data_IF_909931997258
#
_entry.id   IF_909931997258
#
_cell.length_a   1.000
_cell.length_b   1.000
_cell.length_c   1.000
_cell.angle_alpha   90.00
_cell.angle_beta   90.00
_cell.angle_gamma   90.00
#
_symmetry.space_group_name_H-M   'P 1'
#
loop_
_entity.id
_entity.type
_entity.pdbx_description
1 polymer ?
#
# COMPACT_ATOMS: atom_id res chain seq x y z
N UNK A 1 2.08 4.36 7.38
CA UNK A 1 2.79 5.51 7.96
C UNK A 1 3.85 4.91 9.08
N UNK A 2 3.00 4.19 10.38
CA UNK A 2 3.70 3.39 10.62
C UNK A 2 4.71 2.60 10.34
N UNK A 3 5.06 1.64 9.32
CA UNK A 3 5.29 1.24 8.90
C UNK A 3 6.77 1.38 8.17
N UNK A 4 6.50 2.81 8.00
CA UNK A 4 8.23 3.52 7.38
C UNK A 4 8.57 4.25 8.84
N UNK A 5 7.83 4.51 9.91
CA UNK A 5 8.25 4.77 10.78
C UNK A 5 9.21 3.53 11.98
N UNK A 6 8.96 2.29 11.31
CA UNK A 6 9.14 0.77 11.73
C UNK A 6 10.90 0.47 11.14
N UNK A 7 10.57 0.77 9.87
CA UNK A 7 11.83 1.01 8.69
C UNK A 7 12.71 1.58 9.21
N UNK A 8 12.70 3.06 9.97
CA UNK A 8 12.93 3.76 10.31
C UNK A 8 13.94 3.97 11.65
N UNK A 9 13.25 3.75 12.32
CA UNK A 9 13.18 3.09 13.79
C UNK A 9 14.18 2.21 14.74
N UNK A 10 13.77 0.98 13.58
CA UNK A 10 14.10 -0.33 13.48
C UNK A 10 12.89 -1.02 14.56
N UNK A 11 13.29 -2.35 14.42
CA UNK A 11 12.01 -3.30 15.39
C UNK A 11 12.34 -3.07 16.41
N UNK A 12 13.70 -3.22 16.77
CA UNK A 12 13.80 -3.31 18.74
C UNK A 12 13.19 -1.78 19.51
N UNK A 13 13.55 -1.03 18.83
CA UNK A 13 13.06 0.14 18.93
C UNK A 13 11.85 0.14 19.79
N UNK A 14 10.91 -0.34 17.99
CA UNK A 14 9.10 -0.18 18.52
C UNK A 14 9.36 -1.52 19.49
N UNK A 15 9.70 -2.56 20.24
CA UNK A 15 9.76 -3.51 20.94
C UNK A 15 9.52 -3.21 22.44
N UNK A 16 10.20 -2.29 22.40
CA UNK A 16 10.62 -1.85 24.02
C UNK A 16 9.19 -0.73 24.31
N UNK A 17 9.01 -0.27 23.64
CA UNK A 17 7.35 0.35 23.30
C UNK A 17 5.82 -0.06 23.04
N UNK A 18 6.05 -1.49 22.90
CA UNK A 18 4.81 -1.89 22.37
C UNK A 18 3.73 -1.84 22.99
N UNK A 19 3.83 -1.46 24.97
CA UNK A 19 2.77 -1.40 25.50
C UNK A 19 2.34 -0.25 25.12
N UNK A 20 2.96 0.62 24.89
CA UNK A 20 2.41 2.10 25.01
C UNK A 20 1.93 2.37 23.47
N UNK A 21 1.82 1.54 22.32
CA UNK A 21 1.27 1.15 21.32
C UNK A 21 0.10 0.91 21.22
N UNK A 22 -0.60 -0.18 22.16
CA UNK A 22 -1.49 -1.07 22.19
C UNK A 22 -2.00 -0.03 23.24
N UNK A 23 -1.40 0.56 23.95
CA UNK A 23 -2.50 1.54 25.37
C UNK A 23 -2.88 2.75 24.52
N UNK A 24 -1.95 3.56 23.36
CA UNK A 24 -2.65 4.32 22.70
C UNK A 24 -3.40 4.07 21.83
N UNK A 25 -3.22 3.11 21.34
CA UNK A 25 -3.99 2.47 19.72
C UNK A 25 -5.58 2.25 20.46
N UNK A 26 -5.44 1.51 21.82
CA UNK A 26 -6.70 1.65 22.11
C UNK A 26 -7.62 2.38 22.60
N UNK A 27 -6.85 3.43 23.57
CA UNK A 27 -7.28 4.50 23.93
C UNK A 27 -8.27 5.68 22.52
N UNK A 28 -6.97 5.70 21.41
CA UNK A 28 -7.48 6.06 20.19
C UNK A 28 -8.25 5.89 19.77
N UNK A 29 -9.08 4.51 19.88
CA UNK A 29 -9.67 3.48 18.66
C UNK A 29 -11.20 3.83 19.84
N UNK A 30 -10.85 3.66 21.09
CA UNK A 30 -12.56 3.98 22.38
C UNK A 30 -12.77 5.35 22.19
N UNK A 31 -12.01 6.45 22.06
CA UNK A 31 -12.24 7.72 21.77
C UNK A 31 -12.56 8.03 20.58
N UNK A 32 -12.50 7.07 19.55
CA UNK A 32 -13.12 7.20 17.91
C UNK A 32 -14.55 6.47 18.30
N UNK A 33 -14.90 5.22 19.35
CA UNK A 33 -15.75 4.59 19.52
C UNK A 33 -16.69 5.69 20.37
N UNK A 34 -16.70 6.22 20.65
CA UNK A 34 -17.33 7.49 21.84
C UNK A 34 -17.78 8.52 20.89
N UNK A 35 -16.85 8.96 19.77
CA UNK A 35 -17.73 10.10 18.81
C UNK A 35 -18.47 9.72 17.36
N UNK A 36 -18.11 8.42 17.62
CA UNK A 36 -19.30 7.71 16.19
C UNK A 36 -21.04 7.64 17.47
N UNK A 37 -20.64 7.01 18.81
CA UNK A 37 -21.78 6.58 19.57
C UNK A 37 -22.67 8.36 19.90
N UNK A 38 -21.61 9.34 20.18
CA UNK A 38 -22.26 10.77 20.59
C UNK A 38 -23.11 10.92 19.02
N UNK A 39 -22.31 10.81 17.88
CA UNK A 39 -23.07 10.91 16.67
C UNK A 39 -24.35 10.20 16.82
N UNK A 40 -24.67 9.39 17.09
CA UNK A 40 -25.85 8.27 17.33
C UNK A 40 -26.96 9.10 18.44
N UNK A 41 -26.16 9.30 19.52
CA UNK A 41 -27.02 10.15 20.26
C UNK A 41 -27.74 11.42 19.88
N UNK A 42 -27.28 12.11 19.18
CA UNK A 42 -27.17 13.85 18.57
C UNK A 42 -27.02 14.76 19.46
N UNK A 43 -26.95 14.30 21.07
CA UNK A 43 -26.16 15.47 21.89
C UNK A 43 -24.49 15.78 21.70
N UNK A 44 -24.13 16.61 20.75
CA UNK A 44 -23.00 16.72 20.18
C UNK A 44 -22.43 17.42 21.20
N UNK A 45 -21.37 16.26 21.67
CA UNK A 45 -20.23 16.83 22.63
C UNK A 45 -18.50 17.19 21.86
N UNK A 46 -18.73 16.70 21.30
CA UNK A 46 -17.56 16.84 19.97
C UNK A 46 -17.76 18.61 19.31
N UNK A 47 -16.53 18.85 19.38
CA UNK A 47 -16.64 20.43 19.25
C UNK A 47 -16.27 20.64 17.28
N UNK A 48 -17.46 20.66 17.14
CA UNK A 48 -16.85 20.23 15.11
C UNK A 48 -16.51 21.52 14.81
N UNK A 49 -16.86 22.84 15.70
CA UNK A 49 -16.79 23.93 15.23
C UNK A 49 -15.17 24.02 15.16
N UNK A 50 -14.39 23.82 16.29
CA UNK A 50 -13.55 23.78 15.94
C UNK A 50 -12.45 22.79 15.27
N UNK A 51 -12.80 21.62 15.53
CA UNK A 51 -12.62 20.33 14.09
C UNK A 51 -12.50 21.74 12.90
N UNK A 52 -13.76 22.38 12.44
CA UNK A 52 -13.94 22.65 11.10
C UNK A 52 -12.42 23.67 10.87
N UNK A 53 -12.37 24.46 12.13
CA UNK A 53 -11.25 25.49 12.00
C UNK A 53 -9.70 24.59 11.58
N UNK A 54 -9.88 23.72 12.16
CA UNK A 54 -8.53 23.34 12.33
C UNK A 54 -8.28 22.65 10.84
N UNK A 55 -8.97 22.27 10.37
CA UNK A 55 -9.58 21.61 8.86
C UNK A 55 -9.23 22.44 7.70
N UNK A 56 -9.89 24.24 7.97
CA UNK A 56 -9.99 25.21 7.28
C UNK A 56 -8.37 25.31 7.20
N UNK A 57 -7.68 25.63 8.14
CA UNK A 57 -6.72 26.13 8.08
C UNK A 57 -5.61 24.98 7.94
N UNK A 58 -5.34 23.66 8.25
CA UNK A 58 -5.12 22.77 7.21
C UNK A 58 -4.92 22.79 5.84
N UNK A 59 -6.37 23.18 5.31
CA UNK A 59 -6.49 23.08 3.82
C UNK A 59 -6.22 24.69 3.49
N UNK A 60 -5.75 25.66 4.38
CA UNK A 60 -5.21 26.44 3.66
C UNK A 60 -3.68 26.51 3.68
N UNK A 61 -3.29 25.89 4.65
CA UNK A 61 -1.73 25.84 4.39
C UNK A 61 -1.00 24.73 3.19
N UNK A 62 -2.11 23.76 3.11
CA UNK A 62 -2.14 22.69 1.96
C UNK A 62 -1.98 23.72 0.53
N UNK A 63 -3.29 24.41 0.37
CA UNK A 63 -3.16 25.68 -0.65
C UNK A 63 -2.22 26.31 -0.93
N UNK A 64 -1.62 26.88 0.43
CA UNK A 64 -0.51 27.89 0.00
C UNK A 64 0.67 27.02 -0.44
N UNK A 65 1.23 26.07 -0.14
CA UNK A 65 2.53 25.08 -0.59
C UNK A 65 1.91 24.89 -1.74
N UNK A 66 1.02 24.45 -2.54
CA UNK A 66 0.30 23.23 -3.93
C UNK A 66 1.11 24.46 -4.54
N UNK A 67 1.15 25.43 -4.68
CA UNK A 67 1.91 26.48 -5.68
C UNK A 67 3.22 26.06 -5.89
N UNK A 68 4.22 25.45 -5.30
CA UNK A 68 5.14 25.08 -5.12
C UNK A 68 6.13 23.62 -5.48
N UNK A 69 4.29 22.67 -5.81
CA UNK A 69 4.77 21.54 -6.25
C UNK A 69 5.10 21.07 -7.72
N UNK A 70 5.18 20.48 -8.28
CA UNK A 70 6.64 19.91 -9.16
C UNK A 70 4.96 18.84 -10.07
N UNK A 71 4.55 18.78 -10.88
CA UNK A 71 4.04 18.13 -11.94
C UNK A 71 2.46 17.46 -11.37
N UNK A 72 2.37 16.06 -11.00
CA UNK A 72 1.10 15.78 -10.58
C UNK A 72 0.72 15.92 -8.89
N UNK A 73 2.20 16.27 -8.29
CA UNK A 73 2.07 16.85 -6.98
C UNK A 73 1.16 17.98 -6.82
N UNK A 74 1.36 18.77 -7.92
CA UNK A 74 0.50 20.21 -7.34
C UNK A 74 -1.06 20.04 -7.77
N UNK A 75 -1.14 18.91 -8.78
CA UNK A 75 -2.46 18.89 -9.03
C UNK A 75 -2.93 18.07 -7.58
N UNK A 76 -2.46 16.87 -7.43
CA UNK A 76 -3.15 16.27 -6.15
C UNK A 76 -2.96 17.33 -5.01
N UNK A 77 -1.92 18.01 -4.80
CA UNK A 77 -2.01 19.40 -3.46
C UNK A 77 -3.07 20.61 -3.49
N UNK A 78 -3.95 20.80 -5.06
CA UNK A 78 -4.91 21.48 -5.46
C UNK A 78 -5.74 21.02 -5.05
N UNK A 79 -6.15 19.32 -5.54
CA UNK A 79 -7.12 18.72 -5.35
C UNK A 79 -7.56 18.37 -3.56
N UNK A 80 -6.50 18.14 -3.28
CA UNK A 80 -6.78 17.77 -1.62
C UNK A 80 -6.99 18.88 -0.50
N UNK A 81 -6.55 20.03 -0.69
CA UNK A 81 -6.67 21.34 -0.49
C UNK A 81 -8.07 22.05 -0.37
N UNK A 82 -8.39 21.76 -1.75
CA UNK A 82 -9.81 22.04 -2.05
C UNK A 82 -11.19 21.17 -1.44
N UNK A 83 -10.80 20.27 -1.42
CA UNK A 83 -11.98 19.21 -0.82
C UNK A 83 -11.94 19.21 0.57
N UNK A 84 -10.54 19.55 1.03
CA UNK A 84 -10.61 19.85 2.37
C UNK A 84 -11.27 21.11 3.00
N UNK A 85 -10.68 21.96 2.26
CA UNK A 85 -11.38 23.62 2.47
C UNK A 85 -12.88 23.21 1.96
N UNK A 86 -13.17 22.68 1.15
CA UNK A 86 -15.13 23.22 0.76
C UNK A 86 -15.73 22.28 2.11
N UNK A 87 -15.16 21.01 2.45
CA UNK A 87 -15.63 19.91 3.99
C UNK A 87 -15.83 21.12 4.90
N UNK A 88 -14.52 21.53 5.01
CA UNK A 88 -14.34 22.43 6.16
C UNK A 88 -15.82 23.30 6.68
N UNK A 89 -15.70 24.11 5.21
CA UNK A 89 -16.55 25.48 5.27
C UNK A 89 -18.03 24.87 5.21
N UNK A 90 -18.72 24.06 5.07
CA UNK A 90 -19.62 23.01 4.74
C UNK A 90 -19.58 22.42 6.58
N UNK A 91 -18.50 22.20 7.27
CA UNK A 91 -18.98 21.75 8.58
C UNK A 91 -19.23 22.75 9.51
N UNK A 92 -18.56 24.37 8.75
CA UNK A 92 -18.58 25.37 9.80
C UNK A 92 -20.10 26.25 9.83
N UNK A 93 -21.14 26.30 8.43
CA UNK A 93 -21.91 26.41 8.06
C UNK A 93 -22.76 25.58 8.62
N UNK A 94 -22.75 23.94 9.26
CA UNK A 94 -23.87 23.46 10.12
C UNK A 94 -24.88 24.05 10.10
N UNK A 95 -25.50 23.98 8.41
CA UNK A 95 -27.17 24.39 8.44
C UNK A 95 -27.39 22.59 7.90
N UNK A 96 -28.78 22.12 7.88
CA UNK A 96 -29.14 21.36 7.25
C UNK A 96 -28.61 20.55 5.93
N UNK A 97 -28.91 21.96 4.98
CA UNK A 97 -28.37 21.48 3.69
C UNK A 97 -26.57 20.81 3.87
N UNK A 98 -26.45 21.43 4.81
CA UNK A 98 -24.45 21.49 4.31
C UNK A 98 -24.31 20.42 5.15
N UNK A 99 -25.06 19.85 5.74
CA UNK A 99 -25.04 18.15 7.21
C UNK A 99 -25.37 17.07 5.99
N UNK A 100 -26.18 17.74 5.17
CA UNK A 100 -26.89 16.91 3.71
C UNK A 100 -25.34 16.56 2.90
N UNK A 101 -24.80 17.90 2.29
CA UNK A 101 -23.84 17.67 1.35
C UNK A 101 -22.61 16.56 1.93
N UNK A 102 -22.51 17.81 3.31
CA UNK A 102 -21.31 16.42 3.79
C UNK A 102 -21.78 15.14 3.60
N UNK A 103 -22.35 14.42 4.26
CA UNK A 103 -23.57 12.82 4.46
C UNK A 103 -22.60 12.55 2.49
N UNK A 104 -23.15 13.06 1.59
CA UNK A 104 -23.16 13.33 0.27
C UNK A 104 -21.82 12.38 0.21
N UNK A 105 -20.79 13.52 0.39
CA UNK A 105 -19.51 13.36 0.33
C UNK A 105 -18.72 12.58 0.61
N UNK A 106 -19.51 12.18 2.23
CA UNK A 106 -18.38 10.95 2.80
C UNK A 106 -19.12 9.96 2.36
N UNK A 107 -20.41 9.41 2.34
CA UNK A 107 -20.88 8.46 1.78
C UNK A 107 -20.42 7.89 0.28
N UNK A 108 -20.97 9.23 -0.61
CA UNK A 108 -19.57 8.62 -2.11
C UNK A 108 -18.23 8.38 -2.11
N UNK A 109 -17.60 9.10 -1.09
CA UNK A 109 -16.10 8.28 -0.65
C UNK A 109 -15.88 7.04 -0.44
N UNK A 110 -17.12 6.78 0.62
CA UNK A 110 -17.31 5.24 1.19
C UNK A 110 -17.57 4.30 0.19
N UNK A 111 -18.32 4.62 -0.38
CA UNK A 111 -18.79 3.42 -1.64
C UNK A 111 -17.74 3.62 -2.73
N UNK A 112 -17.26 4.39 -3.28
CA UNK A 112 -15.93 4.30 -4.45
C UNK A 112 -14.76 3.70 -3.80
N UNK A 113 -14.66 3.64 -2.34
CA UNK A 113 -13.39 3.22 -2.15
C UNK A 113 -14.16 1.80 -1.83
N UNK A 114 -15.00 1.23 -1.35
CA UNK A 114 -15.57 0.28 -1.21
C UNK A 114 -15.43 -0.87 -2.25
N UNK A 115 -16.36 -0.33 -3.54
CA UNK A 115 -16.20 -0.87 -4.57
C UNK A 115 -14.91 -0.84 -5.38
N UNK A 116 -13.66 -0.32 -4.87
CA UNK A 116 -12.46 -0.79 -5.50
C UNK A 116 -11.71 -1.63 -4.73
N UNK A 117 -11.88 -1.56 -2.89
CA UNK A 117 -11.76 -2.63 -2.69
C UNK A 117 -12.28 -4.10 -2.95
N UNK A 118 -13.95 -4.09 -3.43
CA UNK A 118 -14.30 -5.27 -3.58
C UNK A 118 -13.64 -6.04 -4.82
N UNK A 119 -13.88 -4.98 -6.02
CA UNK A 119 -13.10 -5.31 -7.46
C UNK A 119 -11.43 -6.11 -7.19
N UNK A 120 -10.64 -5.09 -6.69
CA UNK A 120 -9.03 -5.71 -6.37
C UNK A 120 -9.38 -7.07 -5.56
N UNK A 121 -10.15 -7.17 -4.58
CA UNK A 121 -10.34 -8.27 -4.24
C UNK A 121 -10.75 -9.48 -4.66
N UNK A 122 -11.71 -9.19 -5.30
CA UNK A 122 -12.18 -10.14 -6.65
C UNK A 122 -11.43 -10.50 -8.08
N UNK A 123 -10.51 -9.37 -8.19
CA UNK A 123 -9.79 -9.91 -9.53
C UNK A 123 -8.36 -10.89 -8.84
N UNK A 124 -7.84 -10.34 -7.59
CA UNK A 124 -6.47 -10.52 -7.25
C UNK A 124 -6.57 -11.75 -6.39
N UNK A 125 -7.73 -12.28 -5.79
CA UNK A 125 -7.89 -13.72 -5.32
C UNK A 125 -6.95 -14.40 -3.90
N UNK A 126 -5.97 -12.87 -3.64
CA UNK A 126 -4.69 -13.46 -2.80
C UNK A 126 -5.73 -13.78 -1.36
N UNK A 127 -4.96 -14.57 -0.28
CA UNK A 127 -5.25 -15.66 0.33
C UNK A 127 -6.47 -14.87 1.51
N UNK A 128 -6.31 -13.65 1.82
CA UNK A 128 -7.40 -12.89 2.34
C UNK A 128 -8.89 -11.95 1.36
N UNK A 129 -8.76 -12.61 0.36
CA UNK A 129 -10.19 -12.31 -0.32
C UNK A 129 -11.28 -11.84 0.56
N UNK A 130 -11.76 -13.04 0.66
CA UNK A 130 -12.94 -12.95 1.87
C UNK A 130 -12.81 -12.33 2.16
N UNK A 131 -12.26 -11.67 3.67
CA UNK A 131 -12.23 -10.83 4.50
C UNK A 131 -12.24 -9.73 4.06
N UNK A 132 -11.17 -9.42 2.56
CA UNK A 132 -10.99 -7.42 2.20
C UNK A 132 -12.56 -7.77 1.31
N UNK A 133 -12.77 -8.53 0.77
CA UNK A 133 -14.14 -8.54 0.26
C UNK A 133 -15.41 -8.22 1.54
N UNK A 134 -15.46 -8.69 2.39
CA UNK A 134 -16.11 -8.39 3.26
C UNK A 134 -15.96 -7.01 4.23
N UNK A 135 -14.58 -6.21 4.04
CA UNK A 135 -14.20 -5.06 4.07
C UNK A 135 -14.79 -4.23 3.63
N UNK A 136 -15.01 -4.47 2.12
CA UNK A 136 -15.30 -3.53 1.12
C UNK A 136 -16.95 -3.60 1.20
N UNK A 137 -17.87 -4.73 1.43
CA UNK A 137 -19.63 -4.66 1.42
C UNK A 137 -19.55 -4.25 2.24
N UNK A 138 -19.01 -4.03 4.22
CA UNK A 138 -18.86 -3.38 5.16
C UNK A 138 -19.44 -1.72 4.63
N UNK A 139 -18.27 -1.64 3.78
CA UNK A 139 -18.11 -0.20 3.23
C UNK A 139 -18.91 0.68 2.70
N UNK A 140 -19.66 -0.26 1.77
CA UNK A 140 -20.74 0.01 1.06
C UNK A 140 -22.29 0.29 1.91
N UNK A 141 -22.41 -0.77 2.78
CA UNK A 141 -23.46 -0.39 3.73
C UNK A 141 -23.42 0.30 4.52
N UNK A 142 -22.00 1.18 5.04
CA UNK A 142 -21.53 2.18 5.52
C UNK A 142 -22.05 3.39 4.58
N UNK A 143 -22.22 3.40 3.46
CA UNK A 143 -22.28 4.31 2.72
C UNK A 143 -23.80 4.92 2.65
N UNK A 144 -24.63 3.18 2.51
CA UNK A 144 -26.22 2.90 2.53
C UNK A 144 -26.57 4.14 3.82
N UNK A 145 -25.77 3.91 4.84
CA UNK A 145 -26.29 4.02 6.12
C UNK A 145 -26.34 5.59 5.69
N UNK A 146 -24.77 6.21 5.30
CA UNK A 146 -24.68 8.01 5.33
C UNK A 146 -25.86 8.70 4.36
N UNK A 147 -26.41 8.18 3.68
CA UNK A 147 -27.09 8.18 2.79
C UNK A 147 -28.42 7.89 3.24
N UNK A 148 -28.99 7.40 4.28
CA UNK A 148 -30.53 6.58 4.35
C UNK A 148 -30.90 7.96 5.10
N UNK A 149 -32.57 8.43 4.68
CA UNK A 149 -33.45 9.37 4.77
C UNK A 149 -34.29 9.12 6.20
N UNK A 150 -33.72 7.93 6.37
CA UNK A 150 -34.57 7.43 7.85
C UNK A 150 -34.00 7.68 9.17
N UNK A 151 -33.03 8.82 9.28
CA UNK A 151 -32.55 9.31 9.89
C UNK A 151 -33.21 10.75 9.75
N UNK A 152 -33.76 11.38 11.35
CA UNK A 152 -34.57 12.44 11.39
C UNK A 152 -33.56 13.59 11.25
N UNK A 153 -33.69 13.90 10.28
CA UNK A 153 -32.72 15.30 9.79
C UNK A 153 -31.39 15.80 10.04
N UNK A 154 -30.57 14.76 9.89
CA UNK A 154 -29.32 14.78 10.04
C UNK A 154 -28.15 15.18 11.29
N UNK A 155 -27.57 14.49 11.86
CA UNK A 155 -26.64 14.61 13.23
C UNK A 155 -25.42 14.43 12.65
N UNK A 156 -24.61 15.32 12.58
CA UNK A 156 -23.15 16.20 11.86
C UNK A 156 -22.65 14.49 11.50
N UNK A 157 -22.84 14.05 9.91
CA UNK A 157 -22.39 12.83 9.98
C UNK A 157 -20.77 12.83 10.29
N UNK A 158 -19.71 14.01 9.89
CA UNK A 158 -18.87 14.35 10.64
C UNK A 158 -18.53 13.60 11.34
N UNK A 159 -18.88 13.00 12.66
CA UNK A 159 -18.66 12.16 13.74
C UNK A 159 -18.39 10.62 13.34
N UNK A 160 -19.84 10.32 12.31
CA UNK A 160 -19.95 8.87 12.11
C UNK A 160 -18.86 8.97 11.34
N UNK A 161 -18.01 10.04 9.76
CA UNK A 161 -17.00 9.54 9.34
C UNK A 161 -15.69 9.65 10.18
N UNK A 162 -15.43 10.27 11.26
CA UNK A 162 -14.49 10.64 12.13
C UNK A 162 -14.22 9.78 13.15
N UNK A 163 -15.19 9.25 13.79
CA UNK A 163 -15.23 8.14 14.48
C UNK A 163 -14.55 7.02 14.15
N UNK A 164 -15.33 6.17 12.68
CA UNK A 164 -15.12 4.84 12.20
C UNK A 164 -13.66 5.34 11.51
N UNK A 165 -12.58 6.22 11.59
CA UNK A 165 -11.90 6.49 10.91
C UNK A 165 -10.58 6.25 11.88
N UNK A 166 -10.83 7.19 13.44
CA UNK A 166 -10.35 6.63 14.42
C UNK A 166 -10.17 5.42 14.81
N UNK A 167 -11.36 5.04 14.82
CA UNK A 167 -11.44 2.92 15.48
C UNK A 167 -10.88 2.29 14.42
N UNK A 168 -10.94 2.40 13.06
CA UNK A 168 -9.79 1.67 12.65
C UNK A 168 -8.54 1.81 12.13
N UNK A 169 -7.65 3.38 12.37
CA UNK A 169 -6.90 3.69 12.65
C UNK A 169 -6.55 3.00 13.97
N UNK A 170 -6.98 2.73 15.14
CA UNK A 170 -6.26 2.68 16.58
C UNK A 170 -6.60 1.04 16.03
N UNK A 171 -7.33 0.15 15.70
CA UNK A 171 -6.98 -0.98 15.66
C UNK A 171 -6.23 -1.78 15.31
N UNK A 172 -5.89 -0.71 13.78
CA UNK A 172 -4.21 -1.26 12.76
C UNK A 172 -3.44 -1.03 13.75
N UNK A 173 -3.14 0.33 14.48
CA UNK A 173 -2.36 0.27 15.38
C UNK A 173 -1.71 -1.03 16.31
N UNK A 174 -2.85 -1.19 17.31
CA UNK A 174 -2.89 -2.13 17.67
C UNK A 174 -2.36 -3.68 17.53
N UNK A 175 -3.02 -3.73 16.19
CA UNK A 175 -2.60 -5.44 15.47
C UNK A 175 -1.53 -5.61 15.03
N UNK A 176 -0.95 -4.15 14.64
CA UNK A 176 0.54 -3.85 14.03
C UNK A 176 1.61 -4.02 15.47
N UNK A 177 1.28 -3.19 16.22
CA UNK A 177 1.88 -3.07 17.56
C UNK A 177 2.17 -4.95 17.95
N UNK A 178 0.78 -5.44 18.54
CA UNK A 178 0.78 -6.61 18.60
C UNK A 178 1.81 -7.88 17.91
N UNK A 179 1.15 -7.68 15.91
CA UNK A 179 2.45 -8.20 15.40
C UNK A 179 3.94 -8.00 15.83
N UNK A 180 4.51 -6.87 16.50
CA UNK A 180 5.76 -6.81 16.35
C UNK A 180 6.34 -7.41 18.26
N UNK A 181 5.19 -7.43 18.62
CA UNK A 181 5.16 -8.52 20.26
C UNK A 181 5.72 -9.37 19.47
N UNK A 182 5.61 -10.01 18.49
CA UNK A 182 5.49 -11.50 18.42
C UNK A 182 6.44 -12.19 17.44
N UNK A 183 7.36 -10.77 17.21
CA UNK A 183 8.56 -11.53 16.56
C UNK A 183 9.64 -11.89 17.10
N UNK A 184 10.50 -13.26 16.73
CA UNK A 184 11.49 -13.32 17.65
C UNK A 184 12.74 -12.21 17.42
N UNK A 185 13.67 -12.35 18.04
CA UNK A 185 14.73 -12.11 17.97
C UNK A 185 15.61 -12.63 16.55
N UNK A 186 16.21 -11.49 15.63
CA UNK A 186 16.95 -11.82 14.65
C UNK A 186 16.09 -11.48 13.52
N UNK A 187 14.56 -11.36 13.76
CA UNK A 187 13.58 -11.40 12.35
C UNK A 187 13.86 -9.93 11.54
N UNK A 188 13.84 -10.06 10.60
CA UNK A 188 13.73 -8.68 9.23
C UNK A 188 13.10 -8.14 9.44
N UNK A 189 13.16 -6.67 9.44
CA UNK A 189 12.19 -5.72 9.40
C UNK A 189 11.02 -5.79 8.26
N UNK A 190 11.86 -6.49 7.22
CA UNK A 190 11.13 -7.04 6.04
C UNK A 190 9.86 -7.90 6.11
N UNK A 191 10.29 -8.89 7.11
CA UNK A 191 9.01 -10.20 7.60
C UNK A 191 7.94 -9.23 7.97
N UNK A 192 8.27 -8.16 8.61
CA UNK A 192 6.59 -7.66 8.97
C UNK A 192 5.87 -6.47 7.76
N UNK A 193 6.52 -6.15 6.56
CA UNK A 193 6.09 -5.73 5.84
C UNK A 193 4.92 -6.54 4.87
N UNK A 194 5.35 -8.39 4.95
CA UNK A 194 4.56 -9.46 4.52
C UNK A 194 3.29 -9.67 4.81
N UNK A 195 2.03 -9.62 4.19
CA UNK A 195 0.98 -9.51 4.75
C UNK A 195 1.19 -11.09 5.25
N UNK A 196 0.26 -10.98 6.65
CA UNK A 196 0.14 -11.95 7.21
C UNK A 196 -1.00 -12.99 6.20
N UNK A 197 -0.12 -14.17 5.83
CA UNK A 197 -0.63 -14.86 5.16
C UNK A 197 0.46 -15.70 4.00
N UNK A 198 1.09 -14.84 3.56
CA UNK A 198 2.25 -15.49 2.83
C UNK A 198 3.66 -15.86 3.59
N UNK A 199 3.62 -15.32 4.97
CA UNK A 199 4.87 -15.86 5.65
C UNK A 199 4.61 -17.13 6.34
N UNK A 200 3.10 -17.41 6.81
CA UNK A 200 2.85 -18.18 7.68
C UNK A 200 3.49 -19.72 7.22
N UNK A 201 3.24 -19.85 5.20
CA UNK A 201 3.04 -21.04 4.72
C UNK A 201 4.41 -21.20 4.28
N UNK A 202 5.92 -20.42 4.67
CA UNK A 202 6.71 -20.59 4.23
C UNK A 202 7.57 -21.35 5.83
N UNK A 203 6.74 -21.19 7.05
CA UNK A 203 6.74 -21.99 8.12
C UNK A 203 6.78 -23.15 8.05
N UNK A 204 6.34 -23.84 7.19
CA UNK A 204 5.85 -25.24 7.50
C UNK A 204 6.77 -25.69 7.08
N UNK A 205 7.46 -25.56 6.39
CA UNK A 205 9.24 -26.43 6.39
C UNK A 205 10.13 -25.86 7.06
N UNK A 206 9.90 -24.96 7.74
CA UNK A 206 11.10 -24.47 8.42
C UNK A 206 11.02 -24.61 10.10
N UNK A 207 10.45 -25.87 10.47
CA UNK A 207 10.92 -26.42 11.85
C UNK A 207 12.03 -26.71 11.58
N UNK A 208 13.24 -26.91 10.96
CA UNK A 208 14.30 -27.18 10.97
C UNK A 208 15.07 -25.84 11.13
N UNK A 209 15.64 -25.41 12.25
CA UNK A 209 16.87 -24.58 12.77
C UNK A 209 17.46 -24.16 11.73
N UNK A 210 17.39 -23.37 10.71
CA UNK A 210 18.44 -22.72 9.79
C UNK A 210 19.73 -23.28 10.29
N UNK A 211 20.59 -24.05 10.36
CA UNK A 211 22.15 -23.87 10.65
C UNK A 211 22.53 -22.55 9.94
N UNK A 212 22.95 -21.52 10.44
CA UNK A 212 23.25 -20.67 10.49
C UNK A 212 25.11 -21.29 10.05
N UNK A 213 25.17 -21.35 8.32
CA UNK A 213 26.31 -21.97 8.23
C UNK A 213 27.23 -20.74 8.43
N UNK A 214 28.52 -20.91 9.51
CA UNK A 214 29.08 -20.03 9.69
C UNK A 214 29.78 -19.55 8.81
N UNK A 215 29.49 -18.07 8.99
CA UNK A 215 29.97 -17.15 8.20
C UNK A 215 31.14 -17.70 7.35
N UNK A 216 31.42 -18.51 6.46
CA UNK A 216 32.86 -18.48 5.53
C UNK A 216 33.09 -17.27 5.30
N UNK A 217 33.87 -16.72 5.39
CA UNK A 217 34.46 -15.29 5.41
C UNK A 217 34.44 -15.31 3.71
N UNK A 218 33.50 -15.17 2.85
CA UNK A 218 33.20 -14.85 1.44
C UNK A 218 32.78 -13.30 2.02
N UNK A 219 34.06 -12.47 1.28
CA UNK A 219 34.59 -11.21 1.73
C UNK A 219 34.01 -10.51 0.61
N UNK A 220 32.33 -10.05 0.54
CA UNK A 220 31.76 -9.81 -0.27
C UNK A 220 31.78 -8.33 -0.79
N UNK A 221 32.95 -7.87 -1.27
CA UNK A 221 33.70 -6.82 -1.59
C UNK A 221 32.98 -6.13 -2.80
N UNK A 222 32.11 -6.88 -3.14
CA UNK A 222 31.33 -6.33 -4.43
C UNK A 222 30.08 -6.20 -4.21
N UNK A 223 29.28 -5.52 -4.99
CA UNK A 223 28.22 -3.89 -4.33
C UNK A 223 27.17 -5.40 -4.75
N UNK A 224 26.20 -5.10 -3.90
CA UNK A 224 25.05 -5.85 -4.27
C UNK A 224 23.76 -5.30 -5.45
N UNK A 225 23.75 -5.78 -6.57
CA UNK A 225 23.60 -4.97 -7.74
C UNK A 225 21.70 -5.93 -8.24
N UNK A 226 20.72 -4.61 -8.11
CA UNK A 226 19.51 -4.91 -7.87
C UNK A 226 19.06 -4.57 -9.49
N UNK A 227 18.23 -5.62 -10.39
CA UNK A 227 17.91 -5.54 -11.39
C UNK A 227 16.49 -4.86 -11.94
N UNK A 228 16.10 -4.36 -12.38
CA UNK A 228 14.58 -3.55 -12.23
C UNK A 228 14.21 -3.54 -14.33
N UNK A 229 13.50 -4.43 -14.35
CA UNK A 229 12.22 -4.36 -15.62
C UNK A 229 10.79 -3.85 -15.93
N UNK A 230 11.15 -2.48 -16.34
CA UNK A 230 9.92 -2.41 -16.12
C UNK A 230 8.71 -3.00 -17.35
N UNK A 231 7.65 -3.56 -17.57
CA UNK A 231 6.31 -4.20 -18.54
C UNK A 231 6.57 -3.64 -19.90
N UNK A 232 6.86 -2.26 -20.13
CA UNK A 232 6.94 -1.37 -21.47
C UNK A 232 8.55 -1.99 -21.97
N UNK A 233 9.86 -2.14 -21.11
CA UNK A 233 11.21 -2.36 -21.06
C UNK A 233 11.36 -3.91 -21.64
N UNK A 234 9.97 -4.22 -21.39
CA UNK A 234 10.37 -6.25 -21.27
C UNK A 234 9.75 -6.61 -22.66
N UNK A 235 8.93 -5.27 -22.88
CA UNK A 235 8.21 -5.44 -24.46
C UNK A 235 9.09 -5.84 -25.61
N UNK A 236 8.79 -6.95 -26.34
CA UNK A 236 9.56 -7.13 -27.47
C UNK A 236 9.09 -6.25 -29.29
N UNK A 237 7.82 -5.49 -28.88
CA UNK A 237 7.85 -4.97 -29.87
C UNK A 237 6.82 -3.92 -29.16
N UNK A 238 6.25 -2.98 -30.22
CA UNK A 238 6.00 -1.83 -29.92
C UNK A 238 4.72 -1.88 -28.77
N UNK A 239 4.74 -0.83 -27.67
CA UNK A 239 3.74 -1.43 -26.79
C UNK A 239 2.37 -0.22 -27.18
N UNK A 240 1.35 -0.69 -26.87
CA UNK A 240 0.18 0.49 -27.30
C UNK A 240 0.15 0.84 -25.73
N UNK A 241 0.43 2.63 -26.34
CA UNK A 241 0.34 3.34 -24.91
C UNK A 241 -0.69 3.43 -24.34
N UNK A 242 -0.48 3.13 -22.87
CA UNK A 242 -1.43 3.01 -21.83
C UNK A 242 -0.92 3.90 -20.74
N UNK A 243 -0.73 5.15 -21.10
CA UNK A 243 -0.14 5.98 -19.53
C UNK A 243 -0.41 5.65 -18.23
N UNK A 244 0.89 5.59 -17.24
CA UNK A 244 0.92 4.57 -16.17
C UNK A 244 0.59 2.90 -16.11
N UNK A 245 -0.22 2.46 -16.87
CA UNK A 245 -0.32 0.99 -17.08
C UNK A 245 0.76 0.17 -17.20
N UNK A 246 1.15 0.80 -18.56
CA UNK A 246 2.09 0.24 -19.58
C UNK A 246 3.50 -0.06 -18.68
N UNK A 247 3.97 0.84 -17.71
CA UNK A 247 4.77 1.20 -16.79
C UNK A 247 4.87 0.50 -15.31
N UNK A 248 3.76 0.25 -14.72
CA UNK A 248 4.31 -0.42 -13.43
C UNK A 248 3.18 -2.00 -13.41
N UNK A 249 1.77 -2.04 -14.36
CA UNK A 249 1.39 -3.36 -14.13
C UNK A 249 1.50 -4.22 -15.12
N UNK A 250 1.46 -3.85 -16.49
CA UNK A 250 1.38 -4.65 -17.56
C UNK A 250 1.69 -3.90 -19.00
N UNK A 251 2.48 -4.50 -19.88
CA UNK A 251 2.58 -3.65 -20.92
C UNK A 251 2.14 -4.64 -22.14
N UNK A 252 1.25 -4.19 -23.10
CA UNK A 252 0.72 -4.91 -24.50
C UNK A 252 1.11 -4.43 -25.42
N UNK A 253 1.89 -5.16 -26.54
CA UNK A 253 2.53 -5.20 -27.88
C UNK A 253 1.15 -5.28 -28.63
N UNK A 254 1.44 -4.69 -29.81
CA UNK A 254 0.80 -4.35 -31.60
C UNK A 254 0.03 -5.81 -32.03
N UNK A 255 1.08 -6.70 -30.71
CA UNK A 255 0.70 -8.49 -31.82
C UNK A 255 -0.43 -8.64 -30.26
N UNK A 256 -0.36 -8.03 -29.41
CA UNK A 256 -1.28 -8.75 -28.15
C UNK A 256 -0.44 -9.35 -26.65
N UNK A 257 0.75 -9.22 -27.13
CA UNK A 257 1.49 -10.30 -25.90
C UNK A 257 2.06 -9.51 -25.11
N UNK A 258 1.24 -9.72 -24.07
CA UNK A 258 1.44 -9.30 -22.62
C UNK A 258 2.97 -9.66 -21.66
N UNK A 259 3.65 -7.94 -21.41
CA UNK A 259 4.70 -8.15 -20.89
C UNK A 259 4.27 -7.66 -19.40
N UNK A 260 5.29 -8.30 -18.21
CA UNK A 260 4.78 -8.06 -17.08
C UNK A 260 6.41 -7.88 -16.32
N UNK A 261 6.99 -6.55 -15.74
CA UNK A 261 8.08 -6.50 -15.18
C UNK A 261 8.70 -7.36 -14.50
N UNK A 262 10.02 -7.72 -14.35
CA UNK A 262 10.81 -8.62 -13.50
C UNK A 262 11.64 -7.73 -12.97
N UNK A 263 12.00 -8.28 -11.32
CA UNK A 263 13.07 -7.90 -10.77
C UNK A 263 14.46 -8.92 -10.35
N UNK A 264 15.40 -8.92 -10.63
CA UNK A 264 16.67 -10.01 -10.08
C UNK A 264 17.31 -9.32 -9.29
N UNK A 265 18.12 -10.03 -8.91
CA UNK A 265 19.15 -9.86 -7.40
C UNK A 265 20.49 -10.24 -7.54
N UNK A 266 21.74 -9.80 -7.77
CA UNK A 266 23.00 -10.44 -7.98
C UNK A 266 24.33 -9.88 -7.29
N UNK A 267 24.37 -10.82 -6.74
CA UNK A 267 25.72 -10.59 -5.83
C UNK A 267 26.97 -11.46 -6.68
N UNK A 268 28.10 -11.11 -7.30
CA UNK A 268 29.09 -11.35 -7.90
C UNK A 268 29.94 -12.30 -6.69
N UNK A 269 30.60 -13.08 -7.33
CA UNK A 269 31.12 -13.78 -8.47
C UNK A 269 29.91 -14.95 -8.53
N UNK A 270 28.69 -14.81 -7.32
CA UNK A 270 27.98 -16.50 -7.63
C UNK A 270 26.45 -16.68 -7.31
N UNK A 271 25.81 -15.35 -7.36
CA UNK A 271 24.53 -15.69 -6.57
C UNK A 271 23.84 -14.51 -7.49
N UNK A 272 23.28 -15.12 -8.53
CA UNK A 272 21.61 -14.65 -9.58
C UNK A 272 20.54 -15.23 -8.97
N UNK A 273 19.26 -14.13 -8.66
CA UNK A 273 18.16 -15.07 -7.94
C UNK A 273 17.51 -14.13 -8.45
N UNK A 274 16.52 -14.40 -9.63
CA UNK A 274 15.96 -14.19 -10.67
C UNK A 274 14.20 -14.33 -9.72
N UNK A 275 13.27 -13.37 -9.51
CA UNK A 275 11.74 -13.39 -9.60
C UNK A 275 11.18 -14.05 -10.41
N UNK A 276 11.58 -13.93 -12.08
CA UNK A 276 10.97 -14.23 -13.29
C UNK A 276 10.73 -16.03 -12.97
N UNK A 277 9.67 -16.60 -13.49
CA UNK A 277 9.60 -17.65 -13.69
C UNK A 277 10.20 -18.81 -14.83
N UNK A 278 10.43 -20.24 -14.84
CA UNK A 278 11.55 -20.94 -14.50
C UNK A 278 11.42 -21.22 -16.63
N UNK A 279 10.34 -21.23 -16.96
CA UNK A 279 9.38 -21.32 -18.35
C UNK A 279 8.92 -20.31 -18.03
N UNK A 280 8.68 -19.63 -19.42
CA UNK A 280 8.15 -18.68 -19.94
C UNK A 280 6.40 -18.81 -20.37
N UNK A 281 5.91 -17.97 -19.73
CA UNK A 281 4.47 -17.81 -19.31
C UNK A 281 3.56 -17.05 -20.67
N UNK A 282 3.01 -18.38 -21.66
CA UNK A 282 2.63 -17.60 -22.60
C UNK A 282 1.09 -17.13 -22.01
N UNK A 283 1.17 -15.68 -22.41
CA UNK A 283 0.57 -14.67 -21.87
C UNK A 283 -0.94 -14.53 -22.64
N UNK A 284 -2.16 -14.97 -23.16
CA UNK A 284 -3.11 -15.17 -23.94
C UNK A 284 -4.26 -13.71 -23.00
N UNK A 285 -4.57 -13.28 -23.60
CA UNK A 285 -5.58 -12.15 -23.15
C UNK A 285 -6.42 -12.53 -22.52
N UNK A 286 -7.18 -13.67 -23.03
CA UNK A 286 -8.27 -14.15 -22.56
C UNK A 286 -7.76 -15.27 -20.89
N UNK A 287 -6.45 -15.12 -20.85
CA UNK A 287 -5.76 -15.62 -19.59
C UNK A 287 -5.15 -15.04 -18.06
N UNK A 288 -5.11 -13.16 -18.83
CA UNK A 288 -3.86 -12.56 -18.29
C UNK A 288 -5.04 -12.32 -16.78
N UNK A 289 -6.56 -12.17 -17.04
CA UNK A 289 -6.98 -12.02 -15.55
C UNK A 289 -6.95 -13.38 -14.39
N UNK A 290 -7.05 -14.56 -15.30
CA UNK A 290 -6.97 -16.07 -14.74
C UNK A 290 -4.98 -16.23 -13.96
N UNK A 291 -4.11 -15.54 -14.36
CA UNK A 291 -2.70 -15.01 -13.84
C UNK A 291 -2.33 -14.20 -12.94
N UNK A 292 -3.42 -13.17 -13.13
CA UNK A 292 -3.13 -12.00 -12.03
C UNK A 292 -4.04 -12.58 -10.70
N UNK A 293 -4.65 -13.98 -10.72
CA UNK A 293 -5.15 -14.32 -9.47
C UNK A 293 -3.94 -14.64 -8.93
N UNK A 294 -3.80 -14.47 -7.71
CA UNK A 294 -2.81 -14.70 -6.38
C UNK A 294 -3.04 -16.28 -5.59
N UNK A 295 -3.63 -17.19 -6.27
CA UNK A 295 -3.88 -18.33 -5.90
C UNK A 295 -2.61 -19.43 -6.29
N UNK A 296 -3.05 -20.17 -5.40
CA UNK A 296 -1.39 -21.51 -5.83
C UNK A 296 -1.74 -22.31 -7.15
N UNK A 297 -2.88 -22.38 -7.17
CA UNK A 297 -2.67 -22.84 -8.97
C UNK A 297 -2.03 -22.01 -10.14
N UNK A 298 -1.39 -20.78 -9.58
CA UNK A 298 -0.67 -20.17 -10.52
C UNK A 298 1.01 -19.75 -9.90
N UNK A 299 1.38 -20.76 -9.12
CA UNK A 299 2.55 -20.65 -8.59
C UNK A 299 3.39 -21.93 -9.85
N UNK A 300 4.42 -20.97 -9.93
CA UNK A 300 5.23 -21.31 -10.75
C UNK A 300 6.53 -21.23 -10.21
N UNK A 301 7.98 -22.41 -10.58
CA UNK A 301 8.90 -22.29 -9.87
C UNK A 301 10.07 -21.07 -10.56
N UNK A 302 10.85 -20.86 -9.99
CA UNK A 302 11.31 -19.43 -10.03
C UNK A 302 12.94 -20.33 -10.50
N UNK A 303 13.55 -19.19 -11.14
CA UNK A 303 14.72 -19.41 -11.57
C UNK A 303 16.09 -18.75 -10.88
N UNK A 304 16.70 -19.61 -10.46
CA UNK A 304 17.93 -19.83 -9.87
C UNK A 304 18.90 -20.24 -10.34
N UNK A 305 20.09 -19.24 -10.49
CA UNK A 305 21.14 -19.44 -11.63
C UNK A 305 22.50 -18.77 -10.66
N UNK A 306 23.46 -19.63 -11.20
CA UNK A 306 24.59 -18.89 -10.43
C UNK A 306 25.74 -17.39 -11.53
N UNK A 307 24.17 -17.90 -12.73
CA UNK A 307 24.97 -16.14 -13.65
C UNK A 307 23.98 -16.22 -14.22
N UNK A 308 23.86 -14.82 -15.11
CA UNK A 308 22.78 -14.28 -15.64
C UNK A 308 22.40 -14.74 -16.73
N UNK A 309 21.42 -14.88 -17.01
CA UNK A 309 20.90 -15.95 -18.37
C UNK A 309 21.16 -15.08 -19.60
N UNK A 310 21.75 -15.34 -20.50
CA UNK A 310 22.15 -14.38 -22.53
C UNK A 310 20.77 -13.64 -22.54
N UNK A 311 19.95 -13.98 -22.49
CA UNK A 311 17.99 -13.36 -22.52
C UNK A 311 18.36 -12.07 -21.87
N UNK A 312 18.59 -12.27 -20.48
CA UNK A 312 18.48 -11.01 -19.81
C UNK A 312 19.81 -9.68 -19.68
N UNK A 313 20.77 -10.84 -20.40
CA UNK A 313 21.65 -9.95 -21.13
C UNK A 313 21.51 -8.65 -21.71
N UNK A 314 20.83 -9.36 -22.99
CA UNK A 314 20.54 -8.34 -24.47
C UNK A 314 19.54 -7.06 -23.86
N UNK A 315 18.89 -7.45 -22.72
CA UNK A 315 17.78 -6.56 -22.51
C UNK A 315 18.39 -5.84 -21.39
N UNK A 316 19.32 -5.84 -21.05
CA UNK A 316 20.12 -4.71 -19.86
C UNK A 316 20.72 -3.40 -20.59
N UNK A 317 20.28 -2.95 -22.03
CA UNK A 317 20.49 -1.32 -22.38
C UNK A 317 19.41 -0.57 -21.50
N UNK A 318 18.13 -1.63 -21.27
CA UNK A 318 17.35 -0.56 -20.65
C UNK A 318 16.87 -0.76 -19.30
N UNK A 319 18.08 -0.60 -18.60
CA UNK A 319 18.09 -1.26 -16.99
C UNK A 319 18.57 -0.19 -16.14
N UNK A 320 17.71 0.11 -15.21
CA UNK A 320 17.87 1.25 -13.98
C UNK A 320 18.95 0.26 -13.06
N UNK A 321 19.95 0.41 -13.27
CA UNK A 321 21.14 -0.17 -12.05
C UNK A 321 20.93 0.34 -11.05
N UNK A 322 20.56 -0.15 -9.57
CA UNK A 322 20.71 0.77 -8.70
C UNK A 322 21.92 -0.21 -7.58
N UNK A 323 23.26 0.65 -7.17
CA UNK A 323 24.42 -0.54 -6.62
C UNK A 323 24.16 0.64 -5.60
N UNK A 324 24.45 -1.00 -4.38
CA UNK A 324 24.85 -0.33 -3.25
C UNK A 324 25.97 -1.00 -2.08
N UNK A 325 27.11 -0.13 -2.07
CA UNK A 325 28.37 -0.21 -1.73
C UNK A 325 27.95 -0.26 -0.34
N UNK A 326 27.31 -0.10 0.51
CA UNK A 326 27.37 -0.28 1.93
C UNK A 326 25.53 -1.11 2.26
N UNK A 327 25.93 -2.03 3.12
CA UNK A 327 24.51 -2.78 3.71
C UNK A 327 24.47 -2.27 4.68
N UNK A 328 24.31 -0.55 4.88
CA UNK A 328 23.26 0.12 5.87
C UNK A 328 22.87 1.57 5.07
N UNK A 329 21.94 0.83 4.86
CA UNK A 329 21.30 1.78 3.97
C UNK A 329 20.76 3.54 4.00
N UNK A 330 22.65 4.36 3.74
CA UNK A 330 21.97 5.34 3.61
C UNK A 330 23.10 6.03 1.89
N UNK A 331 22.93 5.27 0.76
CA UNK A 331 22.77 5.91 -0.48
C UNK A 331 22.78 4.88 -1.31
N UNK A 332 21.76 4.41 -2.69
CA UNK A 332 21.56 3.64 -3.24
C UNK A 332 21.53 5.06 -4.54
N UNK A 333 22.86 4.92 -5.25
CA UNK A 333 23.08 5.37 -6.75
C UNK A 333 22.59 4.71 -7.57
N UNK A 334 21.22 5.31 -8.10
CA UNK A 334 20.85 5.50 -9.76
C UNK A 334 21.50 5.86 -10.79
N UNK A 335 21.46 4.45 -11.68
CA UNK A 335 22.47 5.29 -12.91
C UNK A 335 21.53 4.94 -13.46
N UNK A 336 20.74 5.47 -14.58
CA UNK A 336 20.43 5.70 -15.77
C UNK A 336 20.46 6.73 -16.69
N UNK A 337 21.03 6.19 -17.89
CA UNK A 337 21.31 6.86 -19.32
C UNK A 337 19.99 7.20 -19.64
N UNK A 338 20.11 8.66 -20.21
CA UNK A 338 19.22 8.94 -20.95
C UNK A 338 19.04 8.70 -22.62
N UNK A 339 18.39 7.96 -23.20
CA UNK A 339 18.34 7.88 -24.52
C UNK A 339 16.60 8.20 -24.54
N UNK A 340 17.07 9.52 -25.64
CA UNK A 340 16.16 10.15 -26.00
C UNK A 340 14.82 9.72 -27.08
#
# INVERSE_FOLDING_TARGET
>A
MIQIALLLFGVDFMRSRVKYLILLGSLWSLLGLAIFLDGLDGVTYFPLRFFGLLLLLESLVTLSIASGGVGAQKAVLYFKGGIFCFVSLLILSNQSYSNLLLAIVFGFAYFVIGLFVIFSAWIVRFPHWKSTLATGLAQIIFAFFMFSPGQPIIKPPVSFFLGTLMVFSGIHTVRLALRVARLREGTSVFDLLVPAGIGFEVKKGADAKPKIAEPENADFREPLTVHIWTPEGTASASTIPRPVINRYIAAVDSEGVISTGHAALEVPPGIYISLYPAEDIDRSPAEFLNTLKATRDNDVPGRSSLTMPPKQQSGASQIAKSTSTNTTAKRCSVSGAPTS
#
